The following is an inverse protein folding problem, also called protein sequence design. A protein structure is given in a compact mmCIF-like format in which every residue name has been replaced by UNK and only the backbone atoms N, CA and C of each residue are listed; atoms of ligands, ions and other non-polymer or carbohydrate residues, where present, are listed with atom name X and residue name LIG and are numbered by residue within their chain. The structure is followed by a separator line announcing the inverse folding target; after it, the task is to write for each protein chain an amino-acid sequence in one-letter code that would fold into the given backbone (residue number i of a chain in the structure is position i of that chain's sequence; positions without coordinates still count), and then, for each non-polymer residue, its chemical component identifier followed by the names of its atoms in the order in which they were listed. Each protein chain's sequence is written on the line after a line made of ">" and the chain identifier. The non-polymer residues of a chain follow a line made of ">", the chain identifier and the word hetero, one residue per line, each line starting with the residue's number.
data_IF_513296723212
#
_entry.id   IF_513296723212
#
_cell.length_a   1.000
_cell.length_b   1.000
_cell.length_c   1.000
_cell.angle_alpha   90.00
_cell.angle_beta   90.00
_cell.angle_gamma   90.00
#
_symmetry.space_group_name_H-M   'P 1'
#
loop_
_entity.id
_entity.type
_entity.pdbx_description
1 polymer ?
#
# COMPACT_ATOMS: atom_id res chain seq x y z
N UNK A 1 -24.51 -13.47 -15.64
CA UNK A 1 -24.90 -14.01 -16.72
C UNK A 1 -25.19 -15.90 -16.05
N UNK A 2 -25.61 -16.50 -15.94
CA UNK A 2 -25.86 -17.68 -15.33
C UNK A 2 -25.25 -18.53 -16.81
N UNK A 3 -23.84 -19.34 -16.59
CA UNK A 3 -23.95 -20.21 -16.93
C UNK A 3 -24.50 -21.44 -17.47
N UNK A 4 -25.12 -22.38 -17.86
CA UNK A 4 -26.11 -23.29 -18.12
C UNK A 4 -24.59 -24.62 -18.64
N UNK A 5 -23.70 -24.71 -18.15
CA UNK A 5 -22.95 -25.90 -18.90
C UNK A 5 -22.41 -26.66 -17.68
N UNK A 6 -22.39 -27.74 -17.74
CA UNK A 6 -21.31 -28.83 -16.58
C UNK A 6 -20.67 -28.05 -16.22
N UNK A 7 -19.92 -28.24 -14.60
CA UNK A 7 -18.86 -27.72 -14.08
C UNK A 7 -17.31 -28.28 -14.52
N UNK A 8 -17.02 -26.87 -14.92
CA UNK A 8 -15.05 -27.61 -16.28
C UNK A 8 -14.55 -26.66 -15.12
N UNK A 9 -12.98 -27.37 -14.98
CA UNK A 9 -11.84 -26.37 -14.53
C UNK A 9 -11.01 -26.84 -15.65
N UNK A 10 -9.49 -25.92 -15.47
CA UNK A 10 -8.40 -25.50 -16.36
C UNK A 10 -8.78 -24.61 -17.25
N UNK A 11 -7.87 -24.76 -18.32
CA UNK A 11 -7.74 -23.84 -19.27
C UNK A 11 -8.46 -24.46 -20.48
N UNK A 12 -9.50 -23.46 -20.77
CA UNK A 12 -9.72 -23.78 -21.52
C UNK A 12 -9.69 -22.59 -23.09
N UNK A 13 -9.02 -22.65 -24.13
CA UNK A 13 -8.34 -21.38 -24.90
C UNK A 13 -8.43 -20.65 -24.58
N UNK A 14 -8.72 -19.33 -24.38
CA UNK A 14 -8.21 -18.11 -23.41
C UNK A 14 -9.06 -18.03 -22.49
N UNK A 15 -9.47 -19.28 -22.05
CA UNK A 15 -10.13 -19.02 -20.57
C UNK A 15 -9.91 -20.06 -19.74
N UNK A 16 -10.11 -19.26 -18.49
CA UNK A 16 -9.50 -20.93 -17.43
C UNK A 16 -11.18 -20.64 -16.19
N UNK A 17 -11.92 -21.80 -15.94
CA UNK A 17 -12.45 -21.87 -15.78
C UNK A 17 -11.91 -22.91 -14.60
N UNK A 18 -12.33 -22.39 -13.15
CA UNK A 18 -12.44 -23.31 -12.13
C UNK A 18 -13.45 -23.07 -10.65
N UNK A 19 -13.50 -23.86 -10.38
CA UNK A 19 -14.68 -23.79 -9.11
C UNK A 19 -14.61 -22.98 -7.73
N UNK A 20 -14.96 -21.41 -7.61
CA UNK A 20 -14.55 -20.89 -6.78
C UNK A 20 -15.51 -20.76 -5.63
N UNK A 21 -15.37 -20.11 -4.15
CA UNK A 21 -16.27 -20.53 -3.18
C UNK A 21 -17.64 -20.14 -3.54
N UNK A 22 -17.98 -19.31 -4.56
CA UNK A 22 -19.20 -19.33 -5.01
C UNK A 22 -20.01 -19.53 -6.07
N UNK A 23 -19.09 -20.98 -6.72
CA UNK A 23 -19.59 -21.81 -7.74
C UNK A 23 -18.54 -21.64 -8.59
N UNK A 24 -19.06 -21.73 -9.99
CA UNK A 24 -18.54 -22.56 -11.23
C UNK A 24 -17.66 -20.55 -11.59
N UNK A 25 -17.19 -20.48 -11.72
CA UNK A 25 -16.38 -19.34 -12.26
C UNK A 25 -15.25 -19.33 -13.82
N UNK A 26 -16.00 -18.05 -14.44
CA UNK A 26 -14.80 -18.03 -15.83
C UNK A 26 -14.41 -16.99 -15.55
N UNK A 27 -12.81 -16.59 -16.19
CA UNK A 27 -11.76 -15.11 -16.32
C UNK A 27 -10.97 -15.66 -17.38
N UNK A 28 -10.66 -15.02 -17.99
CA UNK A 28 -10.04 -14.62 -19.57
C UNK A 28 -8.26 -14.86 -18.63
N UNK A 29 -7.64 -15.63 -19.83
CA UNK A 29 -6.04 -16.55 -19.65
C UNK A 29 -5.69 -14.80 -19.35
N UNK A 30 -4.48 -14.56 -18.73
CA UNK A 30 -3.73 -13.88 -18.53
C UNK A 30 -2.47 -13.82 -18.70
N UNK A 31 -1.70 -13.95 -19.38
CA UNK A 31 0.00 -14.66 -18.69
C UNK A 31 -0.18 -13.71 -17.55
N UNK A 32 0.42 -13.96 -16.98
CA UNK A 32 1.08 -12.84 -16.08
C UNK A 32 2.77 -12.13 -15.72
N UNK A 33 2.52 -11.08 -15.69
CA UNK A 33 3.77 -10.30 -16.22
C UNK A 33 4.44 -10.59 -14.95
N UNK A 34 5.57 -10.77 -15.27
CA UNK A 34 6.49 -11.52 -13.72
C UNK A 34 7.31 -10.17 -13.23
N UNK A 35 6.54 -8.77 -13.11
CA UNK A 35 7.41 -7.67 -12.95
C UNK A 35 7.67 -7.68 -11.12
N UNK A 36 9.15 -7.81 -11.03
CA UNK A 36 9.28 -7.97 -9.70
C UNK A 36 9.56 -6.05 -9.52
N UNK A 37 8.99 -5.61 -8.16
CA UNK A 37 9.39 -4.17 -7.65
C UNK A 37 9.03 -4.73 -6.09
N UNK A 38 10.31 -4.18 -5.60
CA UNK A 38 10.60 -3.89 -3.97
C UNK A 38 9.10 -3.93 -2.90
N UNK A 39 7.97 -3.25 -3.30
CA UNK A 39 6.91 -3.25 -2.46
C UNK A 39 6.25 -4.85 -2.67
N UNK A 40 5.85 -4.83 -4.49
CA UNK A 40 5.51 -6.49 -4.19
C UNK A 40 6.41 -7.55 -3.88
N UNK A 41 7.72 -7.59 -3.69
CA UNK A 41 8.24 -8.93 -2.99
C UNK A 41 8.29 -8.33 -1.46
N UNK A 42 8.07 -7.63 -1.06
CA UNK A 42 8.02 -7.12 0.27
C UNK A 42 6.87 -8.09 1.16
N UNK A 43 5.71 -7.43 0.03
CA UNK A 43 3.97 -8.22 0.37
C UNK A 43 4.23 -10.25 -0.21
N UNK A 44 4.82 -9.95 -0.87
CA UNK A 44 5.09 -11.69 -1.23
C UNK A 44 5.76 -12.39 0.07
N UNK A 45 6.73 -11.42 0.47
CA UNK A 45 7.61 -12.11 1.70
C UNK A 45 7.19 -12.31 3.20
N UNK A 46 5.87 -11.40 3.23
CA UNK A 46 5.53 -11.12 4.12
C UNK A 46 4.31 -12.32 4.37
N UNK A 47 3.68 -12.10 3.01
CA UNK A 47 2.56 -12.85 2.91
C UNK A 47 3.04 -14.90 2.74
N UNK A 48 4.32 -15.15 2.44
CA UNK A 48 4.91 -15.94 2.58
C UNK A 48 5.59 -16.67 4.19
N UNK A 49 6.10 -15.44 4.99
CA UNK A 49 6.40 -15.75 6.29
C UNK A 49 5.02 -16.13 7.07
N UNK A 50 3.88 -15.37 7.16
CA UNK A 50 2.46 -15.87 7.59
C UNK A 50 2.59 -17.34 6.96
N UNK A 51 2.38 -17.93 5.74
CA UNK A 51 1.96 -18.90 5.32
C UNK A 51 2.66 -20.11 5.73
N UNK A 52 4.28 -19.94 5.75
CA UNK A 52 5.08 -20.68 6.92
C UNK A 52 4.91 -20.60 8.01
N UNK A 53 4.50 -19.63 9.00
CA UNK A 53 4.16 -19.88 10.24
C UNK A 53 3.00 -20.55 10.88
N UNK A 54 1.81 -20.61 9.76
CA UNK A 54 0.57 -20.98 9.77
C UNK A 54 0.74 -22.66 9.78
N UNK A 55 2.08 -22.99 8.76
CA UNK A 55 2.02 -24.53 8.61
C UNK A 55 3.46 -25.12 9.57
N UNK A 56 4.26 -24.32 10.15
CA UNK A 56 5.46 -25.02 10.77
C UNK A 56 5.44 -24.49 11.76
N UNK A 57 5.01 -23.32 12.68
CA UNK A 57 5.13 -22.41 13.58
C UNK A 57 3.84 -22.73 14.95
N UNK A 58 2.84 -22.94 14.39
CA UNK A 58 1.15 -23.19 15.22
C UNK A 58 1.49 -24.99 15.50
N UNK A 59 0.79 -24.80 16.39
CA UNK A 59 0.09 -26.11 17.72
C UNK A 59 -0.41 -26.75 16.25
N UNK A 60 -1.09 -28.22 16.10
CA UNK A 60 -2.74 -28.34 16.07
C UNK A 60 -3.67 -27.19 16.55
N UNK A 61 -3.38 -27.63 18.03
CA UNK A 61 -4.02 -26.84 18.95
C UNK A 61 -4.72 -25.20 18.49
N UNK A 62 -3.53 -24.95 18.01
CA UNK A 62 -3.64 -23.35 17.66
C UNK A 62 -4.32 -23.22 16.42
N UNK A 63 -3.85 -24.09 15.57
CA UNK A 63 -5.09 -23.88 14.01
C UNK A 63 -6.55 -24.45 14.24
N UNK A 64 -6.72 -25.18 15.25
CA UNK A 64 -7.59 -25.44 15.22
C UNK A 64 -8.62 -24.61 16.01
N UNK A 65 -8.22 -23.74 16.90
CA UNK A 65 -8.87 -22.37 17.41
C UNK A 65 -8.85 -21.85 16.52
N UNK A 66 -7.99 -21.30 15.34
CA UNK A 66 -8.02 -19.95 14.34
C UNK A 66 -9.00 -20.99 12.99
N UNK A 67 -9.15 -21.99 12.95
CA UNK A 67 -10.25 -22.69 12.25
C UNK A 67 -12.24 -22.58 12.84
N UNK A 68 -11.68 -22.55 14.28
CA UNK A 68 -13.13 -22.54 14.81
C UNK A 68 -13.48 -20.70 14.63
N UNK A 69 -12.48 -19.66 14.91
CA UNK A 69 -12.46 -18.56 14.58
C UNK A 69 -13.08 -17.91 13.71
N UNK A 70 -12.48 -18.35 12.32
CA UNK A 70 -12.27 -18.00 11.40
C UNK A 70 -13.88 -17.89 10.43
N UNK A 71 -14.82 -18.84 10.35
CA UNK A 71 -15.80 -18.72 10.27
C UNK A 71 -16.97 -18.27 11.03
N UNK A 72 -16.98 -17.51 12.18
CA UNK A 72 -17.49 -15.98 12.28
C UNK A 72 -16.99 -14.86 12.00
N UNK A 73 -16.01 -14.71 11.01
CA UNK A 73 -15.80 -12.96 10.52
C UNK A 73 -15.92 -13.67 9.05
N UNK A 74 -16.81 -12.39 8.67
CA UNK A 74 -17.42 -12.87 7.07
C UNK A 74 -15.71 -12.35 6.61
N UNK A 75 -15.91 -12.50 5.11
CA UNK A 75 -14.45 -11.91 4.18
C UNK A 75 -15.64 -10.51 3.63
N UNK A 76 -14.34 -9.44 3.13
CA UNK A 76 -14.96 -8.16 2.46
C UNK A 76 -15.68 -9.04 0.75
N UNK A 77 -16.91 -7.86 0.55
CA UNK A 77 -17.61 -8.42 -0.27
C UNK A 77 -16.77 -7.96 -1.58
N UNK A 78 -16.67 -9.53 -2.53
CA UNK A 78 -16.31 -9.53 -4.21
C UNK A 78 -17.07 -9.87 -4.75
N UNK A 79 -17.69 -9.43 -6.20
CA UNK A 79 -18.90 -9.43 -6.88
C UNK A 79 -20.01 -9.39 -6.10
N UNK A 80 -19.92 -8.35 -4.81
CA UNK A 80 -21.11 -8.44 -4.05
C UNK A 80 -21.60 -9.60 -3.07
N UNK A 81 -21.17 -10.27 -2.66
CA UNK A 81 -21.02 -11.65 -2.07
C UNK A 81 -20.04 -11.57 -1.34
N UNK A 82 -20.03 -11.59 0.03
CA UNK A 82 -19.15 -12.20 1.02
C UNK A 82 -19.12 -13.76 1.48
N UNK A 83 -18.57 -14.39 2.48
CA UNK A 83 -18.65 -15.82 3.25
C UNK A 83 -17.91 -15.76 4.22
N UNK A 84 -17.67 -16.84 4.87
CA UNK A 84 -17.18 -16.79 6.01
C UNK A 84 -15.48 -16.68 5.94
N UNK A 85 -14.48 -16.94 6.92
CA UNK A 85 -12.92 -16.72 6.52
C UNK A 85 -12.89 -17.98 6.44
N UNK A 86 -12.05 -19.22 6.16
CA UNK A 86 -10.69 -19.96 6.86
C UNK A 86 -10.20 -19.37 7.83
N UNK A 87 -9.68 -21.07 8.76
CA UNK A 87 -8.76 -20.13 10.06
C UNK A 87 -7.39 -19.03 9.26
N UNK A 88 -7.06 -19.96 8.45
CA UNK A 88 -5.49 -19.31 7.66
C UNK A 88 -5.89 -18.28 7.25
N UNK A 89 -6.59 -17.80 6.65
CA UNK A 89 -7.68 -16.57 5.89
C UNK A 89 -7.48 -15.54 7.27
N UNK A 90 -8.05 -16.20 8.22
CA UNK A 90 -8.31 -15.17 9.36
C UNK A 90 -6.95 -14.81 10.07
N UNK A 91 -6.32 -16.06 10.26
CA UNK A 91 -4.46 -16.21 10.72
C UNK A 91 -3.73 -14.54 9.92
N UNK A 92 -3.95 -15.39 9.05
CA UNK A 92 -3.00 -13.89 8.07
C UNK A 92 -3.83 -12.45 8.09
N UNK A 93 -4.98 -12.26 8.14
CA UNK A 93 -5.78 -11.01 7.44
C UNK A 93 -5.12 -10.39 9.49
N UNK A 94 -5.30 -10.84 10.44
CA UNK A 94 -5.43 -10.14 11.60
C UNK A 94 -3.62 -10.05 11.69
N UNK A 95 -2.74 -10.91 11.78
CA UNK A 95 -1.44 -11.01 11.30
C UNK A 95 -0.75 -9.74 10.86
N UNK A 96 -1.30 -9.96 9.14
CA UNK A 96 -1.20 -8.70 8.80
C UNK A 96 -1.37 -7.84 8.88
N UNK A 97 -2.29 -7.28 9.78
CA UNK A 97 -2.03 -5.84 10.22
C UNK A 97 -1.31 -5.20 11.29
N UNK A 98 -1.50 -6.81 12.01
CA UNK A 98 -0.11 -6.18 13.08
C UNK A 98 1.37 -6.06 12.60
N UNK A 99 1.97 -6.83 11.70
CA UNK A 99 2.66 -6.68 10.94
C UNK A 99 3.20 -5.30 10.74
N UNK A 100 1.93 -4.61 10.34
CA UNK A 100 1.78 -3.31 9.26
C UNK A 100 2.39 -1.93 10.63
N UNK A 101 1.43 -2.74 11.57
CA UNK A 101 2.45 -1.46 13.06
C UNK A 101 3.43 -2.03 13.48
N UNK A 102 3.73 -2.66 13.23
CA UNK A 102 5.79 -3.24 13.97
C UNK A 102 5.05 -4.46 15.69
N UNK A 103 4.45 -4.60 15.37
CA UNK A 103 3.41 -5.23 16.39
C UNK A 103 3.58 -6.83 16.18
N UNK A 104 4.00 -7.86 17.57
CA UNK A 104 4.47 -9.49 16.74
C UNK A 104 3.10 -10.14 17.13
N UNK A 105 3.77 -11.16 16.50
CA UNK A 105 2.65 -12.15 15.45
C UNK A 105 1.84 -12.60 17.21
N UNK A 106 0.43 -13.06 16.74
CA UNK A 106 -0.02 -14.10 17.49
C UNK A 106 -0.43 -14.95 17.28
N UNK A 107 -0.48 -16.28 17.99
CA UNK A 107 -0.54 -17.55 17.67
C UNK A 107 -2.43 -17.86 18.07
N UNK A 108 -2.89 -17.17 18.76
CA UNK A 108 -4.17 -17.98 19.47
C UNK A 108 -4.88 -16.53 18.37
N UNK A 109 -6.37 -16.24 18.21
CA UNK A 109 -7.20 -15.80 17.74
C UNK A 109 -7.60 -14.55 18.73
N UNK A 110 -7.31 -13.23 18.62
CA UNK A 110 -8.04 -12.64 19.38
C UNK A 110 -9.34 -12.48 19.68
N UNK A 111 -10.20 -11.59 21.03
CA UNK A 111 -11.18 -11.32 20.80
C UNK A 111 -12.09 -10.73 19.66
N UNK A 112 -12.98 -10.68 19.26
CA UNK A 112 -13.63 -9.07 18.09
C UNK A 112 -13.54 -8.10 19.01
N UNK A 113 -13.16 -7.18 18.43
CA UNK A 113 -13.09 -5.89 19.00
C UNK A 113 -14.18 -4.74 18.41
N UNK A 114 -14.71 -4.07 18.86
CA UNK A 114 -16.10 -3.25 18.78
C UNK A 114 -15.79 -1.99 19.07
N UNK A 115 -15.02 -1.04 17.85
CA UNK A 115 -14.22 -0.20 17.99
C UNK A 115 -15.59 1.15 18.28
N UNK A 116 -15.36 2.05 18.71
CA UNK A 116 -15.48 3.18 18.89
C UNK A 116 -15.43 4.43 17.41
N UNK A 117 -16.43 5.53 17.86
CA UNK A 117 -16.09 6.29 16.71
C UNK A 117 -14.79 6.82 16.75
N UNK A 118 -14.12 6.84 15.90
CA UNK A 118 -12.74 7.21 15.33
C UNK A 118 -12.75 8.61 16.44
N UNK A 119 -11.33 8.70 16.79
CA UNK A 119 -11.32 10.15 17.66
C UNK A 119 -10.37 11.04 17.14
N UNK A 120 -10.16 10.91 15.43
CA UNK A 120 -10.05 11.96 14.69
C UNK A 120 -10.51 12.46 13.70
N UNK A 121 -10.82 13.72 13.97
CA UNK A 121 -11.99 14.29 13.29
C UNK A 121 -11.41 15.55 11.91
N UNK A 122 -11.00 16.26 11.98
CA UNK A 122 -10.54 17.03 10.49
C UNK A 122 -8.71 17.43 10.49
N UNK A 123 -8.46 17.59 9.12
CA UNK A 123 -7.35 17.74 9.14
C UNK A 123 -7.11 19.21 8.82
N UNK A 124 -6.11 20.08 9.68
CA UNK A 124 -5.93 21.29 9.64
C UNK A 124 -4.48 21.17 8.54
N UNK A 125 -4.70 22.08 7.46
CA UNK A 125 -2.81 22.33 6.92
C UNK A 125 -2.48 24.01 7.55
N UNK A 126 -1.55 24.23 7.63
CA UNK A 126 -1.20 25.30 8.06
C UNK A 126 0.12 25.71 6.78
N UNK A 127 0.56 26.65 6.19
CA UNK A 127 1.52 27.20 5.37
C UNK A 127 2.34 28.52 5.96
N UNK A 128 3.51 28.36 7.07
CA UNK A 128 3.53 29.52 7.26
C UNK A 128 5.19 29.78 6.93
N UNK A 129 6.09 30.58 7.26
CA UNK A 129 7.63 30.27 7.25
C UNK A 129 8.08 29.18 7.31
N UNK A 130 7.66 28.28 8.33
CA UNK A 130 8.33 26.82 8.54
C UNK A 130 8.01 25.87 7.03
N UNK A 131 6.98 26.15 6.62
CA UNK A 131 6.56 25.45 5.40
C UNK A 131 5.09 24.67 5.58
N UNK A 132 4.85 23.54 4.67
CA UNK A 132 3.26 23.68 4.76
C UNK A 132 3.07 22.40 6.66
N UNK A 133 2.47 22.50 7.39
CA UNK A 133 2.25 21.51 8.32
C UNK A 133 1.22 20.33 7.97
N UNK A 134 1.23 19.59 8.24
CA UNK A 134 -0.56 18.57 8.29
C UNK A 134 -0.64 18.04 9.77
N UNK A 135 -1.78 18.87 10.50
CA UNK A 135 -2.36 18.93 11.79
C UNK A 135 -3.76 17.98 11.40
N UNK A 136 -3.90 16.87 12.30
CA UNK A 136 -4.75 16.08 12.74
C UNK A 136 -5.36 16.83 14.02
N UNK A 137 -6.90 16.77 13.81
CA UNK A 137 -7.89 17.41 15.20
C UNK A 137 -8.26 16.04 16.07
N UNK A 138 -7.61 16.10 16.83
CA UNK A 138 -8.27 15.03 17.86
C UNK A 138 -9.18 15.47 18.57
N UNK A 139 -10.57 14.53 18.61
CA UNK A 139 -11.65 14.87 19.26
C UNK A 139 -12.24 14.15 20.61
N UNK A 140 -11.40 13.04 20.76
CA UNK A 140 -11.77 12.26 21.97
C UNK A 140 -10.24 11.73 22.54
N UNK A 141 -9.59 11.32 23.37
CA UNK A 141 -8.56 10.49 23.90
C UNK A 141 -8.72 9.20 23.08
N UNK A 142 -7.42 8.86 22.26
CA UNK A 142 -6.98 7.99 21.78
C UNK A 142 -6.82 6.89 22.52
N UNK A 143 -7.33 5.75 22.68
CA UNK A 143 -7.24 3.74 23.25
C UNK A 143 -6.89 3.64 22.48
N UNK A 144 -6.93 3.52 21.33
CA UNK A 144 -6.48 1.83 20.23
C UNK A 144 -5.49 3.21 19.17
N UNK A 145 -4.20 1.99 18.60
CA UNK A 145 -3.34 1.92 17.56
C UNK A 145 -3.70 2.83 16.22
N UNK A 146 -3.73 4.16 16.08
CA UNK A 146 -4.50 4.73 14.61
C UNK A 146 -3.77 4.63 13.91
N UNK A 147 -3.72 4.07 12.73
CA UNK A 147 -3.41 3.93 11.24
C UNK A 147 -3.30 4.90 10.40
N UNK A 148 -2.47 5.77 10.25
CA UNK A 148 -2.56 6.92 9.59
C UNK A 148 -2.48 6.54 7.48
N UNK A 149 -3.20 6.64 6.37
CA UNK A 149 -2.92 6.31 5.45
C UNK A 149 -3.30 7.88 4.67
N UNK A 150 -2.06 8.09 3.15
CA UNK A 150 -2.45 9.24 2.83
C UNK A 150 -1.81 8.42 1.19
N UNK A 151 -2.51 9.69 0.42
CA UNK A 151 -1.61 9.62 -1.24
C UNK A 151 -1.25 11.05 -1.43
N UNK A 152 -0.60 10.56 -2.44
CA UNK A 152 0.41 11.65 -3.66
C UNK A 152 -0.56 13.40 -3.26
N UNK A 153 -0.17 14.19 -2.81
CA UNK A 153 -1.06 15.64 -3.28
C UNK A 153 -1.58 15.62 -4.66
N UNK A 154 -2.93 15.99 -5.02
CA UNK A 154 -3.48 16.14 -6.37
C UNK A 154 -4.43 17.73 -6.38
N UNK A 155 -4.96 17.82 -7.58
CA UNK A 155 -5.29 18.80 -7.63
C UNK A 155 -6.39 19.35 -6.94
N UNK A 156 -7.22 20.76 -6.27
CA UNK A 156 -7.95 20.84 -5.72
C UNK A 156 -9.06 20.61 -6.22
N UNK A 157 -9.60 20.51 -7.59
CA UNK A 157 -10.85 20.24 -7.90
C UNK A 157 -11.35 18.62 -7.89
N UNK A 158 -10.13 17.83 -7.35
CA UNK A 158 -10.41 16.43 -7.41
C UNK A 158 -11.10 15.75 -5.77
N UNK A 159 -12.64 15.61 -5.86
CA UNK A 159 -12.92 15.43 -5.18
C UNK A 159 -13.25 13.77 -4.57
N UNK A 160 -12.74 12.57 -4.67
CA UNK A 160 -12.81 11.43 -4.18
C UNK A 160 -10.86 11.05 -4.42
N UNK A 161 -10.60 10.18 -3.29
CA UNK A 161 -9.44 9.95 -2.84
C UNK A 161 -9.26 8.83 -4.22
N UNK A 162 -7.78 8.40 -3.96
CA UNK A 162 -6.89 7.04 -5.13
C UNK A 162 -7.38 6.16 -3.87
N UNK A 163 -5.87 5.39 -4.04
CA UNK A 163 -5.26 4.49 -3.50
C UNK A 163 -4.38 5.36 -2.65
N UNK A 164 -4.77 4.82 -1.36
CA UNK A 164 -4.18 5.57 -0.07
C UNK A 164 -2.82 4.37 0.35
N UNK A 165 -1.97 4.87 0.90
CA UNK A 165 -0.56 4.50 1.05
C UNK A 165 -0.67 4.23 3.20
N UNK A 166 -0.33 3.25 3.45
CA UNK A 166 0.50 3.43 5.11
C UNK A 166 1.27 4.31 4.50
N UNK A 167 1.12 5.26 5.81
CA UNK A 167 1.99 6.29 6.53
C UNK A 167 3.19 6.50 7.78
N UNK A 168 2.38 5.58 8.76
CA UNK A 168 2.73 5.08 10.03
C UNK A 168 1.67 5.30 10.82
N UNK A 169 2.05 5.20 12.02
CA UNK A 169 0.82 5.54 13.64
C UNK A 169 0.81 6.57 13.76
N UNK A 170 -0.10 7.24 14.12
CA UNK A 170 -0.83 8.57 14.91
C UNK A 170 0.30 9.35 15.64
N UNK A 171 1.25 10.40 15.33
CA UNK A 171 1.78 10.64 16.65
C UNK A 171 1.16 11.05 17.51
N UNK A 172 1.38 10.90 18.99
CA UNK A 172 1.05 11.20 20.45
C UNK A 172 0.05 12.68 19.99
N UNK A 173 -0.83 13.14 20.32
CA UNK A 173 -1.88 14.23 19.74
C UNK A 173 -0.87 15.61 21.17
N UNK A 174 -0.58 16.92 20.26
CA UNK A 174 -0.16 17.66 21.50
C UNK A 174 -1.31 18.75 21.61
N UNK A 175 -1.96 19.20 22.49
CA UNK A 175 -2.87 20.14 22.67
C UNK A 175 -4.20 19.64 21.57
N UNK A 176 -4.77 18.45 21.67
CA UNK A 176 -5.61 18.24 20.51
C UNK A 176 -5.21 17.80 19.29
N UNK A 177 -4.00 17.99 18.76
CA UNK A 177 -3.41 18.39 17.85
C UNK A 177 -2.40 17.23 16.91
N UNK A 178 -2.60 16.10 16.31
CA UNK A 178 -1.56 15.46 16.00
C UNK A 178 -0.42 15.72 14.52
N UNK A 179 0.41 15.91 14.83
CA UNK A 179 1.35 16.43 13.66
C UNK A 179 1.92 15.58 12.70
N UNK A 180 1.32 15.22 11.38
CA UNK A 180 1.73 14.07 10.66
C UNK A 180 2.81 14.56 9.74
N UNK A 181 2.60 15.53 10.06
CA UNK A 181 3.51 16.28 8.22
C UNK A 181 5.15 15.34 8.43
N UNK A 182 5.90 15.03 9.15
CA UNK A 182 6.90 14.33 8.68
C UNK A 182 6.61 13.54 7.95
N UNK A 183 5.08 12.13 8.72
CA UNK A 183 5.39 11.16 7.91
C UNK A 183 4.64 11.44 6.41
N UNK A 184 4.03 12.50 6.59
CA UNK A 184 3.59 12.39 4.82
C UNK A 184 5.16 12.69 3.92
N UNK A 185 5.17 13.80 4.48
CA UNK A 185 6.37 14.51 3.86
C UNK A 185 7.84 13.05 3.27
N UNK A 186 8.21 12.15 4.36
CA UNK A 186 9.13 11.56 4.22
C UNK A 186 8.05 10.56 2.79
N UNK A 187 7.13 10.47 2.49
CA UNK A 187 6.56 9.55 1.22
C UNK A 187 6.24 9.99 0.45
N UNK A 188 5.88 11.82 0.24
CA UNK A 188 5.46 12.03 -0.51
C UNK A 188 6.23 13.42 -1.28
N UNK A 189 6.79 14.07 -0.20
CA UNK A 189 7.93 15.19 -0.21
C UNK A 189 6.35 16.23 0.40
N UNK A 190 6.49 17.44 0.31
CA UNK A 190 6.10 18.66 1.03
C UNK A 190 4.61 18.92 -0.72
N UNK A 191 3.60 18.85 0.12
CA UNK A 191 2.38 19.48 -0.98
C UNK A 191 2.05 20.76 -1.48
N UNK A 192 2.44 21.06 -2.64
CA UNK A 192 2.64 22.87 -3.28
C UNK A 192 1.09 23.12 -2.65
N UNK A 193 0.86 24.46 -2.45
CA UNK A 193 0.25 25.24 -2.49
C UNK A 193 -1.23 25.00 -3.58
N UNK A 194 -2.19 25.17 -3.28
CA UNK A 194 -3.75 24.81 -3.97
C UNK A 194 -3.48 23.24 -4.02
N UNK A 195 -2.53 22.37 -3.68
CA UNK A 195 -3.12 21.11 -4.12
C UNK A 195 -3.46 20.45 -2.43
N UNK A 196 -4.43 19.36 -3.16
CA UNK A 196 -5.24 19.01 -2.32
C UNK A 196 -4.84 17.59 -1.52
N UNK A 197 -4.84 16.94 -0.34
CA UNK A 197 -4.31 16.48 0.40
C UNK A 197 -5.03 15.83 1.28
N UNK A 198 -5.21 14.22 0.89
CA UNK A 198 -6.16 13.23 1.41
C UNK A 198 -5.53 12.47 2.65
N UNK A 199 -6.05 12.48 3.63
CA UNK A 199 -5.63 11.52 4.68
C UNK A 199 -6.73 10.56 5.26
N UNK A 200 -6.41 9.48 5.13
CA UNK A 200 -7.35 8.07 5.73
C UNK A 200 -6.64 7.63 7.20
N UNK A 201 -7.92 7.41 8.03
CA UNK A 201 -7.39 6.83 9.40
C UNK A 201 -8.40 6.00 9.89
N UNK A 202 -7.56 4.53 10.66
CA UNK A 202 -8.35 3.79 10.76
C UNK A 202 -7.46 3.19 11.95
N UNK A 203 -8.52 3.08 13.03
CA UNK A 203 -8.33 2.52 14.50
C UNK A 203 -7.32 0.86 14.17
N UNK A 204 -6.69 0.55 15.05
CA UNK A 204 -6.29 -1.10 15.52
C UNK A 204 -6.26 -1.26 16.53
N UNK A 205 -6.80 -2.43 17.16
CA UNK A 205 -6.29 -3.53 17.93
C UNK A 205 -6.39 -4.91 18.05
N UNK A 206 -5.16 -5.32 18.26
CA UNK A 206 -4.83 -6.42 18.21
C UNK A 206 -5.05 -7.28 16.76
N UNK A 207 -5.03 -6.43 15.78
CA UNK A 207 -5.44 -7.00 14.27
C UNK A 207 -6.46 -6.77 13.86
N UNK A 208 -7.37 -6.22 14.64
CA UNK A 208 -8.95 -5.66 14.11
C UNK A 208 -8.24 -4.72 13.58
N UNK A 209 -9.05 -4.31 12.56
CA UNK A 209 -9.51 -2.76 11.73
C UNK A 209 -10.73 -2.24 12.26
N UNK A 210 -10.80 -1.03 12.44
CA UNK A 210 -11.79 -0.22 12.67
C UNK A 210 -12.23 0.48 10.98
N UNK A 211 -13.68 1.61 10.84
CA UNK A 211 -13.86 1.93 9.67
C UNK A 211 -12.82 2.80 9.28
N UNK A 212 -12.82 2.81 7.69
CA UNK A 212 -12.08 3.93 7.34
C UNK A 212 -12.50 5.39 7.44
N UNK A 213 -11.80 6.39 8.27
CA UNK A 213 -11.94 7.91 8.48
C UNK A 213 -11.28 8.93 7.34
N UNK A 214 -12.38 9.65 6.33
CA UNK A 214 -11.72 9.99 5.25
C UNK A 214 -11.78 11.71 5.63
N UNK A 215 -10.45 12.08 5.64
CA UNK A 215 -10.22 13.80 5.55
C UNK A 215 -9.63 14.36 4.71
N UNK A 216 -9.84 15.42 4.10
CA UNK A 216 -8.61 16.08 2.82
C UNK A 216 -9.18 17.73 3.36
N UNK A 217 -8.12 18.26 2.83
CA UNK A 217 -7.93 19.79 2.69
C UNK A 217 -6.79 20.40 1.98
N UNK A 218 -7.17 21.41 1.49
CA UNK A 218 -6.21 22.11 0.17
C UNK A 218 -5.59 23.08 1.23
N UNK A 219 -4.11 22.71 0.85
CA UNK A 219 -2.95 23.88 0.96
C UNK A 219 -2.66 24.87 0.82
N UNK A 220 -3.53 25.75 1.81
CA UNK A 220 -3.79 27.25 1.92
C UNK A 220 -2.13 28.35 1.14
N UNK A 221 -2.29 29.51 0.67
CA UNK A 221 -1.63 30.14 0.57
C UNK A 221 -0.87 30.43 1.18
N UNK A 222 -0.06 31.22 1.17
CA UNK A 222 1.15 31.58 2.71
C UNK A 222 0.34 33.21 2.74
N UNK A 223 -0.04 33.25 4.52
CA UNK A 223 -0.47 34.80 4.59
C UNK A 223 0.04 35.95 4.18
N UNK A 224 1.95 36.06 4.32
CA UNK A 224 2.54 36.94 3.37
C UNK A 224 2.29 37.25 1.75
N UNK A 225 1.57 36.43 1.23
CA UNK A 225 1.61 36.17 -0.19
C UNK A 225 -0.29 36.98 -0.71
N UNK A 226 -1.25 36.59 0.39
CA UNK A 226 -2.36 36.64 0.51
C UNK A 226 -1.90 38.64 0.64
N UNK A 227 -1.50 39.20 1.52
CA UNK A 227 -1.47 40.43 1.97
C UNK A 227 -0.82 41.14 1.00
N UNK A 228 0.04 40.55 -0.12
CA UNK A 228 0.85 41.35 -1.06
C UNK A 228 0.19 41.20 -2.30
N UNK A 229 -1.25 39.75 -2.35
CA UNK A 229 -1.63 40.37 -3.37
C UNK A 229 -2.97 41.56 -3.03
N UNK A 230 -3.22 41.40 -2.02
CA UNK A 230 -4.54 42.55 -1.40
C UNK A 230 -4.14 43.92 -1.26
N UNK A 231 -2.90 44.11 -1.23
CA UNK A 231 -2.24 45.33 -1.69
C UNK A 231 -2.05 45.96 -2.94
N UNK A 232 -2.13 44.64 -3.85
CA UNK A 232 -1.50 45.22 -5.35
C UNK A 232 -0.61 45.30 -5.40
N UNK A 233 0.44 44.71 -4.66
CA UNK A 233 2.65 45.30 -4.76
C UNK A 233 2.92 43.62 -5.79
N UNK A 234 1.98 42.81 -6.20
CA UNK A 234 2.49 41.89 -7.15
C UNK A 234 3.13 42.44 -7.84
N UNK A 235 4.32 42.50 -8.24
CA UNK A 235 5.20 42.92 -9.62
C UNK A 235 4.21 41.80 -10.51
N UNK A 236 4.01 42.78 -11.89
CA UNK A 236 3.18 41.87 -12.95
C UNK A 236 4.52 41.32 -13.30
N UNK A 237 4.02 40.11 -13.49
CA UNK A 237 5.41 39.18 -14.66
C UNK A 237 5.23 39.45 -15.81
N UNK A 238 7.02 40.38 -16.39
CA UNK A 238 7.24 40.89 -17.12
C UNK A 238 7.27 39.60 -17.93
N UNK A 239 5.93 39.91 -19.10
CA UNK A 239 5.77 39.11 -20.08
C UNK A 239 7.10 39.64 -20.99
N UNK A 240 8.08 38.92 -20.88
CA UNK A 240 8.91 39.04 -22.21
C UNK A 240 8.57 38.19 -23.11
N UNK A 241 7.57 39.25 -24.28
CA UNK A 241 7.12 38.63 -25.67
C UNK A 241 8.84 38.33 -26.69
N UNK A 242 8.86 36.89 -26.38
CA UNK A 242 10.24 37.20 -27.45
C UNK A 242 9.50 37.08 -28.43
N UNK A 243 9.48 38.19 -29.25
CA UNK A 243 8.83 38.83 -30.28
C UNK A 243 9.00 37.49 -31.77
N UNK A 244 7.66 36.86 -31.82
CA UNK A 244 8.53 36.05 -33.02
C UNK A 244 8.11 36.93 -34.00
N UNK A 245 9.41 37.24 -34.86
CA UNK A 245 9.90 38.05 -36.36
C UNK A 245 9.41 36.28 -37.18
N UNK A 246 8.67 36.48 -37.78
CA UNK A 246 8.26 35.29 -38.91
C UNK A 246 9.10 35.86 -39.86
N UNK A 247 10.05 35.25 -40.42
CA UNK A 247 10.51 35.13 -41.54
C UNK A 247 10.10 34.17 -42.30
N UNK A 248 9.37 34.09 -43.06
CA UNK A 248 8.92 33.57 -44.51
C UNK A 248 10.04 33.15 -45.35
N UNK A 249 10.34 32.09 -45.43
CA UNK A 249 10.76 31.57 -46.53
C UNK A 249 11.37 30.48 -46.57
N UNK A 250 10.33 29.77 -47.33
CA UNK A 250 10.45 27.88 -47.66
C UNK A 250 11.57 27.59 -48.17
N UNK A 251 11.85 26.39 -47.38
CA UNK A 251 12.61 25.22 -48.33
C UNK A 251 12.16 23.92 -47.73
N UNK A 252 11.63 23.12 -48.32
CA UNK A 252 11.28 21.79 -48.15
C UNK A 252 12.55 21.07 -48.45
N UNK A 253 12.90 20.06 -46.85
CA UNK A 253 14.15 19.23 -46.86
C UNK A 253 13.78 18.35 -47.29
N UNK A 254 14.74 17.39 -48.04
CA UNK A 254 13.99 16.30 -49.04
C UNK A 254 13.89 14.84 -48.38
N UNK A 255 13.41 13.83 -48.50
CA UNK A 255 13.20 12.56 -48.36
C UNK A 255 14.29 11.25 -48.06
N UNK A 256 14.76 11.36 -46.98
CA UNK A 256 15.97 10.09 -46.95
C UNK A 256 15.15 8.88 -47.29
N UNK A 257 15.97 7.57 -47.65
CA UNK A 257 15.58 6.48 -47.78
C UNK A 257 15.53 5.60 -46.48
N UNK A 258 14.42 4.55 -46.59
CA UNK A 258 14.37 3.41 -46.44
C UNK A 258 15.98 2.45 -45.98
N UNK A 259 16.03 2.22 -45.13
CA UNK A 259 17.40 1.12 -44.79
C UNK A 259 16.94 0.06 -43.85
N UNK A 260 16.32 -1.42 -44.22
CA UNK A 260 15.87 -1.93 -43.84
C UNK A 260 17.73 -2.64 -43.41
N UNK A 261 17.73 -3.30 -42.09
CA UNK A 261 18.94 -4.09 -41.34
C UNK A 261 18.34 -4.79 -40.19
N UNK A 262 17.87 -6.46 -40.70
CA UNK A 262 17.72 -7.60 -40.30
C UNK A 262 18.80 -7.82 -39.61
N UNK A 263 19.03 -8.14 -38.20
CA UNK A 263 20.11 -8.26 -37.43
C UNK A 263 19.61 -8.86 -36.07
N UNK A 264 19.44 -10.15 -36.56
CA UNK A 264 19.48 -11.29 -35.30
C UNK A 264 20.73 -11.08 -34.50
N UNK A 265 20.90 -11.61 -33.50
CA UNK A 265 22.36 -12.29 -32.71
C UNK A 265 21.77 -13.51 -31.78
N UNK A 266 22.40 -14.48 -32.24
CA UNK A 266 22.74 -16.00 -31.91
C UNK A 266 22.81 -15.64 -30.09
N UNK A 267 22.04 -16.77 -29.58
CA UNK A 267 22.00 -17.23 -28.54
C UNK A 267 23.51 -18.50 -28.57
N UNK A 268 24.18 -18.12 -27.43
CA UNK A 268 25.14 -19.33 -27.17
C UNK A 268 24.99 -19.71 -25.59
N UNK A 269 25.09 -21.13 -25.86
CA UNK A 269 25.48 -22.27 -24.93
C UNK A 269 24.92 -22.08 -23.47
N UNK A 270 23.82 -23.02 -23.68
CA UNK A 270 23.80 -23.96 -22.04
C UNK A 270 24.79 -24.68 -21.74
N UNK A 271 25.84 -24.86 -20.59
CA UNK A 271 26.23 -25.66 -20.17
C UNK A 271 25.26 -26.13 -18.77
N UNK A 272 25.06 -27.02 -19.04
CA UNK A 272 24.25 -28.00 -18.22
C UNK A 272 26.15 -28.67 -16.34
N UNK A 273 25.69 -27.90 -15.80
CA UNK A 273 26.43 -28.76 -14.28
C UNK A 273 25.62 -29.35 -12.96
N UNK A 274 25.81 -30.58 -13.34
CA UNK A 274 24.68 -31.69 -12.66
C UNK A 274 26.05 -31.74 -11.21
N UNK A 275 25.90 -31.58 -10.11
CA UNK A 275 26.53 -31.43 -8.97
C UNK A 275 25.08 -32.04 -8.17
N UNK A 276 25.21 -33.93 -7.61
CA UNK A 276 26.33 -34.13 -6.56
C UNK A 276 25.18 -34.53 -5.11
N UNK A 277 24.55 -35.39 -5.11
CA UNK A 277 23.90 -35.67 -3.50
C UNK A 277 24.92 -35.77 -2.66
N UNK A 278 25.36 -35.43 -1.72
CA UNK A 278 26.28 -35.86 -0.96
C UNK A 278 25.73 -36.14 0.63
N UNK A 279 25.60 -37.26 1.21
CA UNK A 279 24.78 -37.41 2.66
C UNK A 279 25.63 -37.48 3.51
N UNK A 280 25.95 -37.15 4.62
CA UNK A 280 26.55 -38.00 5.76
C UNK A 280 26.76 -36.40 6.72
N UNK A 281 26.91 -36.70 8.00
CA UNK A 281 26.89 -36.23 9.46
C UNK A 281 25.97 -35.79 10.18
N UNK A 282 25.94 -36.64 11.06
CA UNK A 282 25.67 -36.41 12.61
C UNK A 282 26.93 -35.90 13.66
N UNK A 283 26.68 -35.10 14.56
CA UNK A 283 27.81 -34.65 15.72
C UNK A 283 27.44 -33.48 16.10
N UNK A 284 26.64 -33.59 17.41
CA UNK A 284 27.29 -32.43 18.29
C UNK A 284 27.48 -31.04 19.07
N UNK A 285 26.49 -31.32 19.97
CA UNK A 285 26.67 -30.46 20.90
C UNK A 285 27.57 -29.06 21.27
N UNK A 286 27.04 -27.89 21.93
CA UNK A 286 27.91 -26.59 22.07
C UNK A 286 26.97 -25.74 22.41
N UNK A 287 26.71 -25.35 24.00
CA UNK A 287 25.96 -24.09 24.08
C UNK A 287 27.35 -23.29 23.64
N UNK A 288 26.48 -21.89 23.24
CA UNK A 288 27.03 -20.50 23.38
C UNK A 288 26.17 -19.16 23.55
N UNK A 289 25.67 -18.73 24.41
CA UNK A 289 24.83 -17.52 24.70
C UNK A 289 25.67 -16.99 24.22
N UNK A 290 25.47 -15.97 22.92
CA UNK A 290 25.99 -14.67 23.00
C UNK A 290 24.88 -13.59 22.21
N UNK A 291 24.32 -12.62 23.38
CA UNK A 291 23.56 -11.84 23.32
C UNK A 291 24.18 -10.83 21.59
N UNK A 292 23.12 -10.68 20.54
CA UNK A 292 23.11 -9.68 19.79
C UNK A 292 22.36 -8.18 20.00
N UNK A 293 22.27 -7.58 20.69
CA UNK A 293 21.53 -6.56 20.35
C UNK A 293 21.32 -6.05 18.97
N UNK A 294 19.36 -5.99 18.84
CA UNK A 294 18.79 -6.82 17.86
C UNK A 294 18.56 -4.47 16.99
N UNK A 295 19.38 -4.73 16.12
CA UNK A 295 19.15 -3.58 14.89
C UNK A 295 17.36 -3.54 14.93
N UNK A 296 16.55 -2.52 15.11
CA UNK A 296 15.33 -3.07 15.00
C UNK A 296 15.25 -1.98 13.49
N UNK A 297 14.62 -2.94 12.40
CA UNK A 297 14.87 -2.93 11.26
C UNK A 297 14.09 -1.36 11.06
N UNK A 298 14.02 -0.51 10.08
CA UNK A 298 12.96 0.47 9.91
C UNK A 298 11.84 0.12 9.53
N UNK A 299 10.78 1.09 9.57
CA UNK A 299 9.50 0.96 9.18
C UNK A 299 9.03 0.60 7.82
N UNK A 300 9.10 -0.85 7.38
CA UNK A 300 8.66 -0.66 5.23
C UNK A 300 7.10 -0.32 5.41
N UNK A 301 7.49 0.17 4.40
CA UNK A 301 6.57 1.06 3.61
C UNK A 301 5.06 0.07 3.26
N UNK A 302 3.59 -0.22 3.36
CA UNK A 302 2.93 -0.86 2.84
C UNK A 302 1.77 -0.48 2.26
N UNK A 303 1.56 -0.46 0.51
CA UNK A 303 0.32 -0.28 -0.41
C UNK A 303 -0.60 -1.50 -0.25
N UNK A 304 -1.71 -1.34 -0.06
CA UNK A 304 -2.98 -2.09 -0.19
C UNK A 304 -3.07 -2.35 -1.57
#
# INVERSE_FOLDING_TARGET
>A
MKILSEPSTGKIGNRVAYIGRYGQCQREYVSPRNTSSPARDHMRGSFGSLARAWSGLLTDAQRDAWCEAGPKVQSGKRLGKSGPLTGQQHFQGINSARACIGRDMLFLPPAPVVFATNPVGQLVITNGEGGVRLLLKITAPVAEDIMVFGQAPCSSGRRKRRNVSYLGLLPAPQAGLSDITALYVARYGEPGVGQRVFIVTRQQQDGWEGLDQETHEVVPVKPEDQQAAATGALPLPVHMHKGCTRDAQGTVPPTAPDSQANGTPANPGQEAAAVGFGEAGVGGAGADAQSRAGVSPAPGVWTF
#
